data_IF_840952909834
#
_entry.id   IF_840952909834
#
_cell.length_a   1.000
_cell.length_b   1.000
_cell.length_c   1.000
_cell.angle_alpha   90.00
_cell.angle_beta   90.00
_cell.angle_gamma   90.00
#
_symmetry.space_group_name_H-M   'P 1'
#
loop_
_entity.id
_entity.type
_entity.pdbx_description
1 polymer ?
#
# COMPACT_ATOMS: atom_id res chain seq x y z
N UNK A 1 -13.71 -0.73 -15.05
CA UNK A 1 -14.51 0.10 -14.19
C UNK A 1 -13.90 1.08 -13.47
N UNK A 2 -12.25 0.91 -12.77
CA UNK A 2 -11.49 1.28 -12.25
C UNK A 2 -11.51 2.96 -13.23
N UNK A 3 -10.75 2.97 -14.48
CA UNK A 3 -10.61 3.94 -15.26
C UNK A 3 -11.90 5.23 -15.63
N UNK A 4 -13.02 4.23 -15.54
CA UNK A 4 -14.30 4.80 -15.91
C UNK A 4 -14.17 5.62 -14.20
N UNK A 5 -14.49 5.12 -13.06
CA UNK A 5 -14.55 5.63 -12.05
C UNK A 5 -13.15 6.83 -11.59
N UNK A 6 -12.22 6.55 -12.04
CA UNK A 6 -11.26 7.63 -11.90
C UNK A 6 -11.54 8.99 -12.93
N UNK A 7 -12.01 8.20 -13.98
CA UNK A 7 -12.45 9.66 -15.06
C UNK A 7 -13.58 10.41 -14.55
N UNK A 8 -14.43 9.81 -14.07
CA UNK A 8 -15.68 10.68 -13.56
C UNK A 8 -15.44 11.49 -12.24
N UNK A 9 -14.30 10.51 -10.78
CA UNK A 9 -13.87 11.69 -10.34
C UNK A 9 -13.10 12.56 -10.41
N UNK A 10 -12.30 12.43 -11.60
CA UNK A 10 -11.78 13.75 -11.93
C UNK A 10 -12.20 14.93 -12.94
N UNK A 11 -13.77 14.25 -13.05
CA UNK A 11 -14.34 15.35 -14.11
C UNK A 11 -15.37 16.13 -12.60
N UNK A 12 -15.67 15.04 -12.02
CA UNK A 12 -16.62 15.68 -10.74
C UNK A 12 -15.99 16.84 -10.31
N UNK A 13 -14.29 16.62 -9.53
CA UNK A 13 -13.63 17.58 -8.78
C UNK A 13 -13.45 18.56 -10.17
N UNK A 14 -13.16 18.53 -11.20
CA UNK A 14 -12.76 19.67 -12.22
C UNK A 14 -13.65 20.49 -12.56
N UNK A 15 -15.44 19.98 -12.07
CA UNK A 15 -16.57 20.59 -12.34
C UNK A 15 -16.97 21.86 -11.20
N UNK A 16 -15.90 21.17 -10.36
CA UNK A 16 -16.33 22.00 -8.66
C UNK A 16 -15.76 23.57 -8.96
N UNK A 17 -15.44 23.69 -9.76
CA UNK A 17 -14.86 25.23 -9.94
C UNK A 17 -13.87 25.38 -9.68
N UNK A 18 -12.54 25.81 -10.85
CA UNK A 18 -11.71 26.19 -10.76
C UNK A 18 -10.44 27.43 -9.47
N UNK A 19 -11.78 27.33 -8.35
CA UNK A 19 -10.96 28.17 -7.43
C UNK A 19 -10.53 27.54 -6.25
N UNK A 20 -11.10 26.51 -5.62
CA UNK A 20 -10.89 25.63 -4.39
C UNK A 20 -9.78 25.11 -4.04
N UNK A 21 -8.77 25.69 -3.60
CA UNK A 21 -7.39 25.06 -3.38
C UNK A 21 -7.31 23.45 -2.74
N UNK A 22 -8.59 23.18 -2.17
CA UNK A 22 -8.98 22.01 -1.57
C UNK A 22 -9.36 21.03 -2.90
N UNK A 23 -9.78 21.68 -3.32
CA UNK A 23 -10.50 20.75 -5.02
C UNK A 23 -9.26 20.39 -5.90
N UNK A 24 -7.99 21.28 -6.26
CA UNK A 24 -7.05 20.91 -6.81
C UNK A 24 -6.12 20.15 -6.11
N UNK A 25 -6.21 19.82 -4.96
CA UNK A 25 -5.64 19.56 -3.77
C UNK A 25 -5.98 17.72 -3.74
N UNK A 26 -7.13 17.89 -3.80
CA UNK A 26 -7.90 16.36 -4.22
C UNK A 26 -7.92 15.57 -5.09
N UNK A 27 -7.63 16.36 -6.62
CA UNK A 27 -7.36 15.98 -7.47
C UNK A 27 -5.52 15.73 -7.78
N UNK A 28 -4.74 16.76 -7.36
CA UNK A 28 -3.04 16.09 -7.12
C UNK A 28 -3.22 14.44 -6.44
N UNK A 29 -3.95 14.44 -5.27
CA UNK A 29 -4.06 12.77 -4.74
C UNK A 29 -3.98 12.09 -5.02
N UNK A 30 -5.54 12.32 -6.44
CA UNK A 30 -6.49 11.03 -6.87
C UNK A 30 -5.49 10.66 -8.03
N UNK A 31 -5.05 11.55 -8.58
CA UNK A 31 -3.51 11.29 -9.83
C UNK A 31 -2.35 10.80 -9.18
N UNK A 32 -1.97 11.39 -7.97
CA UNK A 32 -0.72 10.68 -7.31
C UNK A 32 -0.86 9.48 -6.94
N UNK A 33 -1.99 9.10 -5.92
CA UNK A 33 -2.49 7.90 -5.68
C UNK A 33 -2.67 6.83 -6.78
N UNK A 34 -3.64 7.10 -7.74
CA UNK A 34 -3.15 6.21 -9.06
C UNK A 34 -1.94 5.65 -9.42
N UNK A 35 -1.04 6.46 -10.02
CA UNK A 35 0.03 6.92 -10.56
C UNK A 35 0.80 5.40 -9.44
N UNK A 36 1.07 5.86 -8.13
CA UNK A 36 1.63 5.28 -7.07
C UNK A 36 1.46 3.54 -6.52
N UNK A 37 0.42 3.51 -6.67
CA UNK A 37 -0.87 2.05 -6.38
C UNK A 37 -1.22 1.68 -7.49
N UNK A 38 -1.00 1.74 -8.60
CA UNK A 38 -0.59 1.01 -10.23
C UNK A 38 0.86 0.93 -10.36
N UNK A 39 1.61 1.41 -10.00
CA UNK A 39 3.21 1.74 -10.50
C UNK A 39 3.27 2.39 -11.77
N UNK A 40 2.77 3.64 -11.85
CA UNK A 40 2.73 4.06 -13.41
C UNK A 40 3.81 5.43 -13.01
N UNK A 41 3.92 6.09 -13.95
CA UNK A 41 4.70 7.40 -14.06
C UNK A 41 3.77 8.09 -13.14
N UNK A 42 4.97 9.01 -12.89
CA UNK A 42 3.78 10.30 -11.87
C UNK A 42 3.31 11.09 -13.21
N UNK A 43 2.58 11.62 -13.32
CA UNK A 43 2.15 12.68 -14.33
C UNK A 43 3.01 13.90 -13.78
N UNK A 44 3.49 14.46 -15.40
CA UNK A 44 4.24 15.95 -15.62
C UNK A 44 3.59 17.10 -15.02
N UNK A 45 2.39 17.03 -14.93
CA UNK A 45 2.04 18.68 -13.97
C UNK A 45 1.43 18.40 -12.94
N UNK A 46 2.03 16.95 -11.71
CA UNK A 46 1.52 17.07 -10.48
C UNK A 46 2.16 18.11 -9.67
N UNK A 47 1.43 18.53 -8.93
CA UNK A 47 2.25 19.35 -8.21
C UNK A 47 3.23 18.51 -7.04
N UNK A 48 4.47 18.88 -6.55
CA UNK A 48 4.97 18.61 -4.96
C UNK A 48 3.87 18.02 -4.36
N UNK A 49 4.43 16.66 -3.87
CA UNK A 49 3.37 16.33 -2.48
C UNK A 49 3.58 17.58 -1.06
N UNK A 50 4.22 18.38 -0.60
CA UNK A 50 4.44 19.47 0.31
C UNK A 50 3.34 20.82 0.05
N UNK A 51 2.84 20.88 -1.51
CA UNK A 51 2.14 21.65 -2.00
C UNK A 51 0.45 21.65 -1.50
N UNK A 52 0.22 19.76 -2.07
CA UNK A 52 -1.15 19.58 -1.75
C UNK A 52 -1.54 18.94 -0.12
N UNK A 53 -0.77 18.07 -0.19
CA UNK A 53 -1.03 17.66 1.24
C UNK A 53 -1.41 18.70 2.45
N UNK A 54 -0.80 19.59 2.94
CA UNK A 54 -1.50 20.27 3.80
C UNK A 54 -3.22 20.55 3.48
N UNK A 55 -3.36 20.68 2.52
CA UNK A 55 -4.39 21.58 2.06
C UNK A 55 -6.07 20.26 1.90
N UNK A 56 -5.37 18.83 2.15
CA UNK A 56 -6.42 17.70 2.60
C UNK A 56 -6.64 17.59 3.69
N UNK A 57 -8.19 17.12 4.24
CA UNK A 57 -8.91 16.77 4.89
C UNK A 57 -7.79 15.61 5.82
N UNK A 58 -7.88 15.89 7.28
CA UNK A 58 -6.99 15.22 7.96
C UNK A 58 -7.28 13.54 7.89
N UNK A 59 -8.16 12.76 7.39
CA UNK A 59 -7.97 11.59 6.79
C UNK A 59 -7.38 11.07 5.65
N UNK A 60 -8.02 12.21 5.01
CA UNK A 60 -7.71 11.82 3.38
C UNK A 60 -6.09 12.22 3.22
N UNK A 61 -5.55 13.09 3.97
CA UNK A 61 -3.81 13.73 4.70
C UNK A 61 -3.64 12.61 4.77
N UNK A 62 -3.55 11.65 5.72
CA UNK A 62 -3.23 10.50 6.49
C UNK A 62 -3.49 8.97 5.51
N UNK A 63 -4.00 8.99 4.69
CA UNK A 63 -4.11 8.48 3.68
C UNK A 63 -3.14 8.68 2.55
N UNK A 64 -3.21 10.21 2.16
CA UNK A 64 -1.99 10.41 1.24
C UNK A 64 -0.64 10.37 1.53
N UNK A 65 -0.36 10.60 2.94
CA UNK A 65 1.19 10.28 3.65
C UNK A 65 1.70 8.80 3.76
N UNK A 66 0.44 7.69 3.55
CA UNK A 66 0.69 6.24 3.58
C UNK A 66 1.31 6.04 1.63
N UNK A 67 0.39 6.66 0.27
CA UNK A 67 0.72 6.66 -0.35
C UNK A 67 2.09 7.82 -0.74
N UNK A 68 2.23 8.41 0.07
CA UNK A 68 4.06 8.49 0.04
C UNK A 68 5.03 8.26 0.69
N UNK A 69 4.70 7.21 1.66
CA UNK A 69 5.44 6.24 1.93
C UNK A 69 5.57 5.40 0.94
N UNK A 70 4.37 4.95 0.47
CA UNK A 70 4.43 3.39 -0.61
C UNK A 70 5.72 4.27 -1.99
N UNK A 71 5.10 5.40 -2.74
CA UNK A 71 6.07 5.96 -3.31
C UNK A 71 7.71 5.90 -2.76
N UNK A 72 8.13 5.97 -1.68
CA UNK A 72 9.36 5.92 -1.52
C UNK A 72 10.13 4.60 -1.07
N UNK A 73 9.01 3.82 -0.80
CA UNK A 73 9.05 2.12 -0.84
C UNK A 73 9.60 1.62 -2.43
N UNK A 74 8.24 2.12 -3.04
CA UNK A 74 9.23 2.08 -4.44
C UNK A 74 10.74 2.46 -5.19
N UNK A 75 11.09 3.98 -4.54
CA UNK A 75 12.53 4.42 -4.57
C UNK A 75 13.13 3.47 -4.05
N UNK A 76 13.34 2.81 -3.16
CA UNK A 76 14.01 1.54 -2.24
C UNK A 76 14.33 2.31 -1.71
N UNK A 77 13.45 3.76 -0.80
CA UNK A 77 14.09 4.72 0.33
C UNK A 77 13.08 4.57 1.63
N UNK A 78 13.39 3.21 1.84
CA UNK A 78 12.82 2.49 2.94
C UNK A 78 12.68 3.42 4.21
N UNK A 79 13.92 4.22 4.70
CA UNK A 79 14.25 4.84 5.83
C UNK A 79 13.53 5.79 6.01
N UNK A 80 13.48 6.65 4.81
CA UNK A 80 12.24 7.41 4.77
C UNK A 80 11.44 7.55 4.86
N UNK A 81 10.43 6.27 3.92
CA UNK A 81 9.52 5.36 4.01
C UNK A 81 8.70 5.64 5.19
N UNK A 82 9.59 4.84 6.30
CA UNK A 82 9.03 4.42 7.36
C UNK A 82 9.07 5.92 8.68
N UNK A 83 10.13 6.58 7.99
CA UNK A 83 10.08 8.00 8.87
C UNK A 83 8.65 8.59 8.84
N UNK A 84 8.47 9.05 7.43
CA UNK A 84 6.82 8.92 7.53
C UNK A 84 5.71 8.52 7.86
N UNK A 85 6.18 7.05 8.16
CA UNK A 85 4.98 6.61 8.73
C UNK A 85 5.17 6.72 10.21
N UNK A 86 6.00 6.49 10.85
CA UNK A 86 6.19 6.90 12.29
C UNK A 86 5.51 8.00 12.89
N UNK A 87 6.15 9.38 12.09
CA UNK A 87 5.82 10.53 12.29
C UNK A 87 4.11 10.99 12.16
N UNK A 88 3.81 10.33 11.32
CA UNK A 88 2.26 10.18 10.88
C UNK A 88 0.91 9.36 11.80
N UNK A 89 1.63 8.44 12.43
CA UNK A 89 0.79 7.11 13.51
C UNK A 89 1.32 8.11 14.80
N UNK A 90 2.19 8.82 14.92
CA UNK A 90 2.50 9.65 15.86
C UNK A 90 1.41 11.09 16.60
N UNK A 91 1.47 11.37 15.05
CA UNK A 91 0.58 12.87 14.92
C UNK A 91 -0.73 12.41 14.90
N UNK A 92 -1.35 10.84 14.94
CA UNK A 92 -2.92 11.19 15.31
C UNK A 92 -3.35 9.77 14.38
N UNK A 93 -2.81 9.68 13.51
CA UNK A 93 -3.84 9.24 12.26
C UNK A 93 -4.52 7.81 13.19
N UNK A 94 -4.35 7.37 13.95
CA UNK A 94 -5.19 5.83 14.80
C UNK A 94 -6.50 7.13 15.18
N UNK A 95 -7.02 8.04 14.81
CA UNK A 95 -8.31 8.46 14.56
C UNK A 95 -9.45 7.91 13.36
N UNK A 96 -8.24 7.31 12.77
CA UNK A 96 -8.77 7.05 10.95
C UNK A 96 -8.31 5.89 10.92
N UNK A 97 -9.34 4.82 11.35
CA UNK A 97 -8.70 3.52 11.15
C UNK A 97 -8.38 2.87 9.81
N UNK A 98 -8.70 3.35 8.48
CA UNK A 98 -8.46 2.96 7.38
C UNK A 98 -7.16 3.49 6.76
N UNK A 99 -6.38 4.42 7.29
CA UNK A 99 -5.04 5.06 6.62
C UNK A 99 -4.03 4.34 7.63
N UNK A 100 -4.59 4.11 9.39
CA UNK A 100 -4.19 3.92 10.28
C UNK A 100 -3.44 2.10 10.15
N UNK A 101 -4.61 1.59 9.39
CA UNK A 101 -4.13 -0.32 8.83
C UNK A 101 -2.71 -0.04 7.89
N UNK A 102 -3.28 0.89 7.00
CA UNK A 102 -2.93 0.93 5.46
C UNK A 102 -1.14 1.56 6.13
N UNK A 103 -0.90 2.39 7.17
CA UNK A 103 0.31 2.93 7.20
C UNK A 103 0.75 1.67 7.85
N UNK A 104 0.61 1.31 8.96
CA UNK A 104 1.04 0.02 9.29
C UNK A 104 1.76 -0.89 8.55
N UNK A 105 0.92 -1.35 7.40
CA UNK A 105 1.30 -2.31 6.59
C UNK A 105 2.68 -2.00 5.68
N UNK A 106 2.41 -0.53 5.29
CA UNK A 106 3.77 -0.20 4.66
C UNK A 106 5.21 -0.39 5.61
N UNK A 107 5.07 0.00 6.85
CA UNK A 107 5.92 -0.31 8.20
C UNK A 107 6.38 -1.66 8.10
N UNK A 108 5.14 -2.06 7.71
CA UNK A 108 5.73 -4.25 7.31
C UNK A 108 6.40 -4.38 6.51
N UNK A 109 6.57 -3.19 5.13
CA UNK A 109 7.19 -3.62 3.99
C UNK A 109 8.50 -2.91 4.49
N UNK A 110 8.54 -1.99 4.73
CA UNK A 110 10.03 -0.86 5.35
C UNK A 110 10.69 -1.81 6.40
N UNK A 111 10.57 -2.65 6.79
CA UNK A 111 10.83 -3.62 7.95
C UNK A 111 11.45 -4.35 7.18
N UNK A 112 10.96 -5.12 6.27
CA UNK A 112 11.15 -6.28 5.99
C UNK A 112 12.18 -6.31 4.85
N UNK A 113 11.80 -5.31 4.00
CA UNK A 113 13.29 -4.50 3.09
C UNK A 113 14.53 -4.69 4.07
N UNK A 114 14.41 -3.65 5.15
CA UNK A 114 15.82 -3.43 5.98
C UNK A 114 15.87 -4.81 7.31
N UNK A 115 15.46 -6.01 6.81
CA UNK A 115 15.52 -7.47 7.48
C UNK A 115 15.14 -7.47 9.17
N UNK A 116 14.28 -6.39 9.25
CA UNK A 116 13.81 -6.30 10.84
C UNK A 116 12.38 -6.98 10.87
N UNK A 117 12.80 -8.11 11.09
CA UNK A 117 11.46 -9.12 11.12
C UNK A 117 10.26 -8.77 12.78
N UNK A 118 11.04 -8.35 13.44
CA UNK A 118 10.21 -8.37 14.49
C UNK A 118 10.16 -7.24 14.98
N UNK A 119 9.98 -5.74 14.12
CA UNK A 119 9.06 -4.86 13.71
C UNK A 119 8.51 -5.17 12.85
N UNK A 120 8.52 -5.59 11.60
CA UNK A 120 7.19 -6.29 10.61
C UNK A 120 6.50 -6.66 11.36
N UNK A 121 6.75 -7.95 12.53
CA UNK A 121 5.53 -8.79 13.45
C UNK A 121 4.43 -7.46 13.46
N UNK A 122 5.21 -6.96 14.74
CA UNK A 122 4.48 -5.73 15.93
C UNK A 122 3.79 -4.72 14.83
N UNK A 123 4.07 -4.04 13.92
CA UNK A 123 3.44 -3.59 12.65
C UNK A 123 2.25 -4.22 12.25
N UNK A 124 2.57 -5.81 11.85
CA UNK A 124 1.21 -6.44 11.10
C UNK A 124 -0.01 -6.51 12.32
N UNK A 125 0.60 -6.76 13.36
CA UNK A 125 -0.34 -6.95 14.52
C UNK A 125 -0.99 -6.04 14.96
N UNK A 126 -0.26 -4.72 14.72
CA UNK A 126 -1.35 -3.72 15.32
C UNK A 126 -2.51 -3.40 14.10
N UNK A 127 -1.74 -3.34 12.85
CA UNK A 127 -2.71 -3.80 11.73
C UNK A 127 -4.12 -4.50 12.17
N UNK A 128 -3.66 -5.85 12.25
CA UNK A 128 -4.73 -6.71 12.35
C UNK A 128 -5.47 -6.63 13.79
N UNK A 129 -4.98 -5.76 14.96
CA UNK A 129 -6.06 -5.61 16.09
C UNK A 129 -6.95 -4.16 15.91
N UNK A 130 -6.29 -3.47 14.75
CA UNK A 130 -7.77 -2.61 13.62
C UNK A 130 -8.42 -3.41 13.23
N UNK A 131 -8.26 -4.06 12.11
CA UNK A 131 -8.51 -4.31 11.01
C UNK A 131 -9.59 -5.57 11.36
N UNK A 132 -9.53 -6.43 11.95
CA UNK A 132 -10.24 -7.69 12.54
C UNK A 132 -11.48 -7.41 13.04
N UNK A 133 -11.89 -6.50 14.12
CA UNK A 133 -12.93 -6.02 14.59
C UNK A 133 -14.18 -5.97 13.64
N UNK A 134 -14.09 -4.98 12.45
CA UNK A 134 -14.52 -4.47 11.61
C UNK A 134 -14.59 -5.22 10.17
N UNK A 135 -13.92 -6.08 10.07
CA UNK A 135 -13.63 -7.15 9.18
C UNK A 135 -12.81 -5.92 7.81
N UNK A 136 -12.04 -5.32 8.34
CA UNK A 136 -11.15 -4.17 7.14
C UNK A 136 -10.04 -4.68 6.72
N UNK A 137 -10.25 -6.42 6.02
CA UNK A 137 -9.05 -6.94 5.83
C UNK A 137 -8.48 -6.43 4.08
N UNK A 138 -8.92 -6.04 3.56
CA UNK A 138 -9.04 -5.64 2.09
C UNK A 138 -7.12 -4.93 1.79
N UNK A 139 -7.11 -4.31 2.74
CA UNK A 139 -5.25 -4.16 2.71
C UNK A 139 -4.31 -4.67 2.80
N UNK A 140 -4.74 -5.90 3.86
CA UNK A 140 -3.72 -7.17 3.74
C UNK A 140 -3.67 -8.11 2.65
N UNK A 141 -4.87 -8.41 1.40
CA UNK A 141 -4.55 -8.99 0.41
C UNK A 141 -4.28 -8.29 -0.84
N UNK A 142 -4.34 -7.08 -0.73
CA UNK A 142 -3.43 -6.13 -1.89
C UNK A 142 -2.23 -6.00 -1.59
N UNK A 143 -1.49 -5.76 -0.50
CA UNK A 143 0.08 -5.95 -0.33
C UNK A 143 0.49 -7.25 0.00
N UNK A 144 -0.02 -8.21 -0.13
CA UNK A 144 0.06 -9.46 0.43
C UNK A 144 1.62 -10.04 0.23
N UNK A 145 2.08 -10.48 -1.23
CA UNK A 145 3.36 -9.88 -1.49
C UNK A 145 4.35 -9.06 -1.17
N UNK A 146 3.99 -8.09 -0.63
CA UNK A 146 4.75 -6.86 -0.65
C UNK A 146 5.40 -7.09 1.03
N UNK A 147 3.93 -8.05 1.51
CA UNK A 147 4.27 -7.91 2.92
C UNK A 147 5.56 -8.76 3.42
N UNK A 148 6.45 -9.98 2.32
CA UNK A 148 7.20 -10.46 2.54
C UNK A 148 6.90 -11.67 3.55
N UNK A 149 6.13 -12.50 3.42
CA UNK A 149 5.34 -13.85 3.47
C UNK A 149 4.93 -13.65 4.96
N UNK A 150 4.83 -12.13 6.05
CA UNK A 150 4.54 -12.21 7.13
C UNK A 150 3.16 -12.92 7.52
N UNK A 151 2.03 -12.84 6.93
CA UNK A 151 1.12 -13.06 6.73
C UNK A 151 1.05 -14.88 6.72
N UNK A 152 2.09 -15.28 6.21
CA UNK A 152 2.38 -16.62 6.58
C UNK A 152 2.60 -17.35 7.77
N UNK A 153 3.73 -16.61 8.34
CA UNK A 153 4.34 -16.74 9.27
C UNK A 153 3.37 -16.25 10.65
N UNK A 154 2.81 -14.86 10.53
CA UNK A 154 2.13 -14.30 11.72
C UNK A 154 0.71 -14.94 11.64
N UNK A 155 -0.32 -14.12 10.36
CA UNK A 155 -1.71 -14.68 10.62
C UNK A 155 -2.26 -15.99 10.26
N UNK A 156 -1.45 -16.57 9.52
CA UNK A 156 -2.22 -18.03 9.20
C UNK A 156 -2.28 -18.73 10.17
N UNK A 157 -1.34 -18.83 10.89
CA UNK A 157 -1.08 -20.07 12.55
C UNK A 157 -2.15 -19.72 12.73
N UNK A 158 -2.25 -18.59 13.29
CA UNK A 158 -3.50 -17.93 14.65
C UNK A 158 -4.99 -17.88 13.79
N UNK A 159 -5.13 -17.91 12.60
CA UNK A 159 -6.11 -17.17 12.02
C UNK A 159 -6.34 -17.27 10.23
N UNK A 160 -6.77 -18.80 10.42
CA UNK A 160 -6.42 -19.48 9.12
C UNK A 160 -7.26 -19.46 8.03
N UNK A 161 -8.63 -19.03 8.97
CA UNK A 161 -9.77 -18.96 8.06
C UNK A 161 -10.08 -17.69 7.51
N UNK A 162 -9.39 -16.31 8.10
CA UNK A 162 -9.02 -15.13 8.22
C UNK A 162 -7.80 -15.12 6.82
N UNK A 163 -7.03 -15.83 6.91
CA UNK A 163 -5.73 -16.09 5.85
C UNK A 163 -6.16 -16.34 4.85
N UNK A 164 -7.07 -17.51 4.61
CA UNK A 164 -8.07 -17.77 3.61
C UNK A 164 -9.19 -16.61 2.95
N UNK A 165 -9.10 -16.08 3.42
CA UNK A 165 -9.95 -14.93 3.09
C UNK A 165 -9.12 -13.70 2.51
N UNK A 166 -8.10 -13.36 2.90
CA UNK A 166 -7.05 -12.49 2.47
C UNK A 166 -6.50 -13.09 1.52
N UNK A 167 -6.31 -14.46 1.06
CA UNK A 167 -6.13 -14.93 -0.05
C UNK A 167 -6.83 -14.40 -0.98
N UNK A 168 -7.96 -15.24 -1.25
CA UNK A 168 -8.91 -14.78 -1.96
C UNK A 168 -8.84 -13.27 -2.43
N UNK A 169 -8.73 -12.37 -1.69
CA UNK A 169 -8.67 -10.92 -1.66
C UNK A 169 -7.65 -10.85 -2.92
N UNK A 170 -5.99 -11.38 -2.18
CA UNK A 170 -4.88 -11.17 -3.46
C UNK A 170 -5.23 -11.90 -4.66
N UNK A 171 -5.73 -12.72 -4.75
CA UNK A 171 -6.00 -13.17 -6.11
C UNK A 171 -6.84 -12.03 -7.73
N UNK A 172 -7.80 -11.72 -6.07
CA UNK A 172 -9.00 -10.81 -7.10
C UNK A 172 -8.32 -9.26 -6.94
N UNK A 173 -7.41 -8.78 -6.57
CA UNK A 173 -6.75 -7.49 -6.84
C UNK A 173 -5.25 -7.86 -7.89
N UNK A 174 -5.02 -8.90 -7.66
CA UNK A 174 -3.51 -9.29 -8.38
C UNK A 174 -4.49 -9.20 -10.11
N UNK A 175 -5.32 -10.07 -10.40
CA UNK A 175 -6.07 -9.86 -11.39
C UNK A 175 -6.73 -8.25 -11.90
N UNK A 176 -6.96 -7.43 -11.12
CA UNK A 176 -7.76 -6.51 -11.67
C UNK A 176 -6.54 -5.59 -11.94
N UNK A 177 -5.26 -5.27 -10.87
CA UNK A 177 -4.09 -4.48 -11.27
C UNK A 177 -3.71 -4.94 -12.84
N UNK A 178 -2.97 -5.75 -13.07
CA UNK A 178 -2.40 -6.37 -14.25
C UNK A 178 -3.31 -5.79 -15.41
N UNK A 179 -4.88 -5.46 -15.30
CA UNK A 179 -5.93 -5.62 -16.17
C UNK A 179 -5.63 -3.87 -16.39
N UNK A 180 -5.06 -2.82 -15.48
CA UNK A 180 -4.83 -1.47 -15.56
C UNK A 180 -3.73 -1.93 -16.01
N UNK A 181 -2.57 -2.46 -15.17
CA UNK A 181 -1.41 -1.97 -15.32
C UNK A 181 -0.17 -2.40 -16.67
N UNK A 182 -0.66 -3.68 -17.00
CA UNK A 182 0.01 -4.15 -17.95
C UNK A 182 -0.42 -3.47 -19.50
N UNK A 183 -1.55 -3.18 -19.86
CA UNK A 183 -1.72 -1.97 -20.68
C UNK A 183 -1.41 -0.46 -21.03
N UNK A 184 -1.10 -0.12 -19.54
CA UNK A 184 -0.47 1.34 -19.94
C UNK A 184 0.92 1.48 -19.59
N UNK A 185 1.63 0.46 -18.99
CA UNK A 185 2.82 0.33 -19.48
C UNK A 185 3.85 -0.44 -20.13
N UNK A 186 3.03 -1.71 -20.68
CA UNK A 186 3.55 -2.55 -21.99
C UNK A 186 4.46 -3.34 -21.46
N UNK A 187 4.79 -3.56 -20.09
CA UNK A 187 4.92 -5.12 -19.43
C UNK A 187 3.39 -5.63 -19.11
N UNK A 188 4.49 -7.17 -19.27
CA UNK A 188 3.23 -8.18 -19.34
C UNK A 188 3.73 -9.29 -18.18
N UNK A 189 3.05 -8.16 -16.44
CA UNK A 189 3.46 -8.63 -15.49
C UNK A 189 2.26 -10.06 -15.59
N UNK A 190 3.33 -11.04 -15.34
CA UNK A 190 2.40 -12.93 -15.43
C UNK A 190 2.21 -13.07 -13.84
N UNK A 191 1.50 -13.93 -13.80
CA UNK A 191 1.21 -14.11 -12.29
C UNK A 191 1.08 -16.11 -12.29
N UNK A 192 2.11 -16.53 -12.57
CA UNK A 192 2.35 -18.04 -12.37
C UNK A 192 2.81 -18.47 -11.21
N UNK A 193 2.92 -17.55 -10.49
CA UNK A 193 3.46 -18.19 -8.86
C UNK A 193 1.98 -17.84 -7.77
N UNK A 194 2.07 -19.10 -7.01
CA UNK A 194 1.71 -19.38 -5.83
C UNK A 194 2.03 -18.32 -4.61
N UNK A 195 1.16 -18.13 -4.26
CA UNK A 195 1.37 -16.65 -3.23
C UNK A 195 2.79 -17.23 -2.15
N UNK A 196 3.11 -18.36 -1.97
CA UNK A 196 4.43 -18.90 -1.41
C UNK A 196 5.64 -18.37 -2.37
N UNK A 197 5.43 -19.27 -3.31
CA UNK A 197 6.73 -18.42 -4.39
C UNK A 197 6.77 -17.08 -4.48
N UNK A 198 5.56 -16.21 -4.51
CA UNK A 198 5.92 -14.92 -5.02
C UNK A 198 6.06 -14.30 -3.84
N UNK A 199 5.93 -14.78 -2.26
CA UNK A 199 6.39 -14.03 -1.18
C UNK A 199 8.25 -14.42 -1.14
N UNK A 200 8.39 -16.06 -1.37
CA UNK A 200 9.72 -16.02 -1.89
C UNK A 200 10.26 -15.18 -2.80
N UNK A 201 10.12 -14.93 -3.66
CA UNK A 201 10.73 -14.00 -5.10
C UNK A 201 11.02 -12.07 -4.37
N UNK A 202 9.58 -11.96 -4.05
CA UNK A 202 10.06 -10.96 -3.13
C UNK A 202 10.63 -10.71 -1.67
N UNK A 203 11.45 -11.56 -1.09
CA UNK A 203 12.12 -11.71 -0.18
C UNK A 203 13.58 -11.31 -0.77
N UNK A 204 14.13 -12.64 -1.76
CA UNK A 204 15.02 -12.85 -2.68
C UNK A 204 15.17 -11.66 -3.48
N UNK A 205 14.27 -10.70 -4.17
CA UNK A 205 14.45 -9.35 -4.66
C UNK A 205 14.91 -8.69 -3.16
N UNK A 206 15.05 -8.77 -2.46
CA UNK A 206 15.51 -7.31 -1.40
C UNK A 206 16.87 -8.07 -0.66
N UNK A 207 17.70 -9.19 -1.61
CA UNK A 207 19.13 -9.64 -0.93
C UNK A 207 18.34 -10.44 0.50
N UNK A 208 17.27 -10.83 0.46
CA UNK A 208 17.35 -12.09 1.59
C UNK A 208 18.44 -13.73 1.21
N UNK A 209 19.35 -14.05 1.75
CA UNK A 209 19.91 -15.61 1.75
C UNK A 209 18.84 -16.46 1.80
N UNK A 210 19.19 -17.66 0.79
CA UNK A 210 17.75 -18.91 0.93
C UNK A 210 18.26 -19.16 2.62
N UNK A 211 18.83 -19.34 3.18
CA UNK A 211 18.92 -19.22 4.53
C UNK A 211 17.85 -18.83 5.42
N UNK A 212 18.14 -17.56 5.48
CA UNK A 212 17.39 -16.42 5.87
C UNK A 212 16.06 -17.01 5.54
N UNK A 213 15.46 -17.27 4.46
CA UNK A 213 14.59 -17.35 3.79
C UNK A 213 13.90 -18.69 4.77
N UNK A 214 14.24 -19.74 4.40
CA UNK A 214 14.26 -20.45 5.02
C UNK A 214 14.00 -20.50 6.50
N UNK A 215 14.78 -19.84 7.45
CA UNK A 215 14.22 -19.67 8.73
C UNK A 215 13.11 -18.49 9.44
N UNK A 216 12.77 -17.75 8.30
CA UNK A 216 11.60 -16.67 8.30
C UNK A 216 10.01 -17.32 7.94
N UNK A 217 9.88 -18.64 6.86
CA UNK A 217 8.99 -19.37 6.17
C UNK A 217 8.29 -20.52 7.31
#
# INVERSE_FOLDING_TARGET
HARRALQEIQNTLGASGSGAPMAGAMQAFVAFGAAVLLHLPLPEELPPAAEFLPLLPPGLRAFALYVQAHYLYLKKEYAHSAGIVEATLAMGAASYPIPTIYLHLIAVMDSMSLKQTGRAEAHLLAAWEIARPDDLIEGFGEHHGLLGAMLEAVIKPKWPEDFKRIIGITYRFSSGWRRVHNPMTGHDVADDLTTTEFAIAMLAARDWTTQEIAEHL
#
